data_IF_144846324560
#
_entry.id   IF_144846324560
#
_cell.length_a   1.000
_cell.length_b   1.000
_cell.length_c   1.000
_cell.angle_alpha   90.00
_cell.angle_beta   90.00
_cell.angle_gamma   90.00
#
_symmetry.space_group_name_H-M   'P 1'
#
loop_
_entity.id
_entity.type
_entity.pdbx_description
1 polymer ?
#
# COMPACT_ATOMS: atom_id res chain seq x y z
N UNK A 1 -6.08 -22.69 5.07
CA UNK A 1 -6.78 -22.22 3.65
C UNK A 1 -6.76 -20.91 3.85
N UNK A 2 -6.58 -19.56 3.03
CA UNK A 2 -6.04 -18.22 3.05
C UNK A 2 -7.23 -18.11 2.06
N UNK A 3 -7.46 -16.33 2.76
CA UNK A 3 -8.19 -15.20 1.56
C UNK A 3 -7.13 -14.03 1.34
N UNK A 4 -6.43 -13.73 0.55
CA UNK A 4 -5.57 -12.96 -0.07
C UNK A 4 -5.78 -11.64 -0.17
N UNK A 5 -6.86 -11.19 0.19
CA UNK A 5 -7.79 -9.90 0.15
C UNK A 5 -8.42 -9.67 -1.31
N UNK A 6 -9.39 -8.55 -1.55
CA UNK A 6 -9.45 -8.87 -2.98
C UNK A 6 -8.56 -7.58 -4.15
N UNK A 7 -8.54 -6.19 -3.83
CA UNK A 7 -7.68 -5.07 -4.53
C UNK A 7 -5.81 -5.25 -4.23
N UNK A 8 -6.00 -6.21 -3.11
CA UNK A 8 -4.20 -6.46 -2.83
C UNK A 8 -4.04 -7.66 -3.21
N UNK A 9 -4.73 -8.45 -3.97
CA UNK A 9 -4.79 -9.76 -4.60
C UNK A 9 -3.55 -10.21 -5.02
N UNK A 10 -3.27 -9.61 -6.19
CA UNK A 10 -2.28 -10.04 -7.28
C UNK A 10 -0.71 -9.73 -6.74
N UNK A 11 -1.02 -7.94 -5.77
CA UNK A 11 0.94 -8.27 -4.96
C UNK A 11 0.27 -8.71 -3.77
N UNK A 12 -0.10 -9.73 -3.15
CA UNK A 12 -0.17 -10.52 -2.52
C UNK A 12 0.44 -12.08 -2.86
N UNK A 13 -0.27 -12.20 -3.88
CA UNK A 13 0.43 -13.43 -4.32
C UNK A 13 1.58 -13.13 -5.03
N UNK A 14 2.31 -12.02 -5.42
CA UNK A 14 3.31 -11.87 -5.85
C UNK A 14 4.33 -11.99 -4.60
N UNK A 15 4.24 -11.25 -3.75
CA UNK A 15 5.20 -11.26 -2.79
C UNK A 15 5.68 -12.93 -2.62
N UNK A 16 4.28 -13.15 -2.25
CA UNK A 16 4.69 -14.89 -1.38
C UNK A 16 5.01 -16.30 -2.55
N UNK A 17 5.15 -15.48 -3.94
CA UNK A 17 5.36 -16.17 -5.00
C UNK A 17 7.39 -16.30 -5.09
N UNK A 18 7.62 -14.58 -4.46
CA UNK A 18 9.28 -14.99 -4.62
C UNK A 18 9.99 -15.86 -3.35
N UNK A 19 11.41 -15.73 -4.04
CA UNK A 19 12.23 -16.63 -3.05
C UNK A 19 12.05 -15.46 -1.87
N UNK A 20 12.66 -16.04 -1.09
CA UNK A 20 12.63 -17.29 -0.13
C UNK A 20 11.05 -18.54 -0.13
N UNK A 21 9.96 -17.49 0.02
CA UNK A 21 8.85 -18.18 0.10
C UNK A 21 8.18 -19.12 -0.68
N UNK A 22 8.39 -18.82 -1.84
CA UNK A 22 7.82 -19.59 -3.16
C UNK A 22 7.33 -21.34 -2.63
N UNK A 23 8.32 -21.27 -1.88
CA UNK A 23 8.04 -22.85 -1.33
C UNK A 23 7.01 -23.38 -0.80
N UNK A 24 6.47 -22.48 -0.04
CA UNK A 24 5.81 -21.81 1.20
C UNK A 24 4.26 -21.84 0.21
N UNK A 25 4.24 -20.64 -0.40
CA UNK A 25 2.82 -20.43 -1.28
C UNK A 25 2.64 -21.35 -2.18
N UNK A 26 3.08 -22.22 -2.85
CA UNK A 26 3.10 -23.68 -3.70
C UNK A 26 2.32 -24.78 -2.57
N UNK A 27 2.26 -24.38 -1.48
CA UNK A 27 1.72 -25.25 -0.13
C UNK A 27 0.12 -24.91 0.36
N UNK A 28 0.26 -23.19 0.16
CA UNK A 28 -1.20 -22.39 0.84
C UNK A 28 -2.05 -23.12 0.25
N UNK A 29 -3.32 -23.28 0.74
CA UNK A 29 -4.47 -23.62 0.40
C UNK A 29 -5.22 -22.30 -0.35
N UNK A 30 -5.01 -21.65 -1.13
CA UNK A 30 -5.55 -20.04 -1.34
C UNK A 30 -7.25 -20.47 -1.51
N UNK A 31 -7.78 -19.52 -1.30
CA UNK A 31 -9.18 -19.30 -1.58
C UNK A 31 -9.83 -18.57 -2.50
N UNK A 32 -10.10 -18.60 -3.30
CA UNK A 32 -10.88 -17.67 -4.37
C UNK A 32 -12.22 -17.02 -3.71
N UNK A 33 -12.18 -15.78 -3.01
CA UNK A 33 -13.40 -15.53 -2.15
C UNK A 33 -13.81 -14.07 -2.35
N UNK A 34 -15.01 -13.28 -2.14
CA UNK A 34 -15.07 -12.21 -2.00
C UNK A 34 -14.54 -11.98 -0.13
N UNK A 35 -14.59 -10.52 -0.14
CA UNK A 35 -13.55 -10.02 1.09
C UNK A 35 -14.64 -10.42 2.29
N UNK A 36 -16.23 -9.68 1.46
CA UNK A 36 -17.17 -9.70 2.61
C UNK A 36 -17.43 -10.84 2.79
N UNK A 37 -17.28 -12.36 2.19
CA UNK A 37 -17.65 -13.60 2.97
C UNK A 37 -16.62 -13.81 3.67
N UNK A 38 -15.65 -13.61 3.74
CA UNK A 38 -14.47 -14.22 4.94
C UNK A 38 -14.41 -14.05 5.87
N UNK A 39 -14.98 -13.27 6.86
CA UNK A 39 -15.62 -12.94 7.93
C UNK A 39 -16.61 -14.21 8.23
N UNK A 40 -17.48 -14.60 7.54
CA UNK A 40 -18.15 -15.77 7.80
C UNK A 40 -17.81 -16.99 7.66
N UNK A 41 -16.83 -17.08 6.30
CA UNK A 41 -15.49 -18.47 6.28
C UNK A 41 -14.65 -18.64 7.33
N UNK A 42 -14.65 -17.34 7.87
CA UNK A 42 -13.89 -17.61 9.19
C UNK A 42 -13.93 -18.23 10.54
N UNK A 43 -15.21 -17.73 10.91
CA UNK A 43 -16.57 -17.83 11.83
C UNK A 43 -16.73 -19.20 11.63
N UNK A 44 -16.71 -20.00 10.45
CA UNK A 44 -17.33 -21.22 10.09
C UNK A 44 -16.02 -21.71 9.88
N UNK A 45 -14.82 -21.99 9.89
CA UNK A 45 -13.39 -22.58 10.30
C UNK A 45 -13.33 -23.31 8.47
N UNK A 46 -13.94 -22.64 7.44
CA UNK A 46 -13.76 -22.87 5.84
C UNK A 46 -12.58 -22.60 5.45
N UNK A 47 -11.63 -20.91 6.31
CA UNK A 47 -10.84 -20.31 6.51
C UNK A 47 -10.00 -20.36 7.97
N UNK A 48 -8.55 -20.42 7.51
CA UNK A 48 -7.86 -19.97 8.72
C UNK A 48 -7.18 -18.88 8.86
N UNK A 49 -7.00 -18.18 7.84
CA UNK A 49 -6.33 -17.04 7.77
C UNK A 49 -6.87 -15.75 6.80
N UNK A 50 -6.63 -14.91 6.46
CA UNK A 50 -6.74 -13.79 5.84
C UNK A 50 -6.12 -12.41 6.05
N UNK A 51 -5.81 -12.37 4.53
CA UNK A 51 -4.92 -10.78 4.40
C UNK A 51 -5.34 -9.61 4.96
N UNK A 52 -5.24 -9.65 5.99
CA UNK A 52 -5.85 -7.99 6.07
C UNK A 52 -5.43 -6.79 5.55
N UNK A 53 -6.11 -5.86 5.01
CA UNK A 53 -5.94 -4.42 4.24
C UNK A 53 -6.74 -3.29 4.46
N UNK A 54 -5.89 -1.93 4.98
CA UNK A 54 -6.47 -0.97 4.80
C UNK A 54 -5.89 0.20 3.93
N UNK A 55 -6.05 1.08 4.65
CA UNK A 55 -4.97 2.64 3.71
C UNK A 55 -4.13 2.95 4.78
N UNK A 56 -3.22 4.03 4.55
CA UNK A 56 -2.28 4.34 5.62
C UNK A 56 -3.07 5.64 6.18
N UNK A 57 -2.78 5.89 7.50
CA UNK A 57 -3.83 6.88 7.88
C UNK A 57 -5.10 6.73 8.34
N UNK A 58 -5.66 5.69 7.63
CA UNK A 58 -7.29 4.98 7.49
C UNK A 58 -7.48 3.53 8.42
N UNK A 59 -8.44 3.48 8.94
CA UNK A 59 -8.98 2.06 9.21
C UNK A 59 -8.74 1.14 8.85
N UNK A 60 -8.33 -0.03 8.93
CA UNK A 60 -8.79 -1.53 8.51
C UNK A 60 -10.40 -1.39 7.72
N UNK A 61 -10.22 -1.94 6.20
CA UNK A 61 -11.55 -1.98 5.94
C UNK A 61 -12.22 -2.55 6.48
N UNK A 62 -14.10 -2.78 6.22
CA UNK A 62 -15.20 -2.83 6.87
C UNK A 62 -15.28 -4.81 7.19
N UNK A 63 -14.51 -5.42 6.21
CA UNK A 63 -14.62 -6.89 6.51
C UNK A 63 -13.75 -7.07 8.02
N UNK A 64 -12.39 -6.01 7.36
CA UNK A 64 -11.45 -6.52 8.44
C UNK A 64 -11.96 -6.41 9.97
N UNK A 65 -12.93 -5.35 10.03
CA UNK A 65 -13.60 -4.71 11.32
C UNK A 65 -14.68 -5.94 11.57
N UNK A 66 -15.02 -6.36 10.76
CA UNK A 66 -16.29 -7.43 11.12
C UNK A 66 -16.26 -8.94 11.31
N UNK A 67 -14.58 -9.47 11.29
CA UNK A 67 -13.99 -10.61 11.22
C UNK A 67 -13.49 -10.33 12.51
N UNK A 68 -12.84 -8.93 13.11
CA UNK A 68 -12.77 -8.83 14.48
C UNK A 68 -13.69 -8.81 15.91
N UNK A 69 -15.10 -8.37 14.72
CA UNK A 69 -16.08 -8.88 15.82
C UNK A 69 -16.80 -10.58 16.01
N UNK A 70 -16.22 -11.32 15.33
CA UNK A 70 -16.84 -12.75 14.98
C UNK A 70 -15.50 -13.75 15.43
N UNK A 71 -14.29 -13.46 15.36
CA UNK A 71 -13.69 -14.46 15.81
C UNK A 71 -12.76 -13.79 16.57
N UNK A 72 -11.73 -14.59 17.44
CA UNK A 72 -11.02 -14.16 18.13
C UNK A 72 -9.35 -14.26 17.11
N UNK A 73 -8.87 -12.87 16.63
CA UNK A 73 -8.02 -12.79 15.73
C UNK A 73 -6.45 -12.69 16.48
N UNK A 74 -5.63 -13.38 15.78
CA UNK A 74 -4.64 -13.14 15.90
C UNK A 74 -3.58 -12.46 14.98
N UNK A 75 -2.45 -11.89 15.34
CA UNK A 75 -1.47 -11.28 14.37
C UNK A 75 -0.56 -12.32 13.70
N UNK A 76 -0.38 -13.21 12.56
CA UNK A 76 0.65 -13.98 12.50
C UNK A 76 2.34 -13.53 12.11
N UNK A 77 2.99 -13.37 13.44
CA UNK A 77 4.27 -12.81 12.87
C UNK A 77 4.82 -13.30 11.33
N UNK A 78 5.48 -12.37 10.45
CA UNK A 78 6.14 -12.43 9.18
C UNK A 78 7.72 -13.78 9.66
N UNK A 79 7.78 -14.08 9.14
CA UNK A 79 9.00 -14.90 8.84
C UNK A 79 10.03 -13.77 8.18
N UNK A 80 11.58 -14.32 8.61
CA UNK A 80 12.29 -13.27 7.73
C UNK A 80 11.99 -13.61 6.57
N UNK A 81 11.97 -14.78 6.01
CA UNK A 81 12.10 -15.64 4.66
C UNK A 81 10.66 -14.47 3.71
N UNK A 82 9.64 -14.05 4.74
CA UNK A 82 8.24 -13.58 4.30
C UNK A 82 8.77 -12.07 3.87
N UNK A 83 9.36 -11.63 4.67
CA UNK A 83 10.36 -10.27 4.97
C UNK A 83 10.78 -10.27 3.63
N UNK A 84 11.75 -10.59 3.57
CA UNK A 84 12.92 -10.68 2.39
C UNK A 84 12.08 -10.68 0.89
N UNK A 85 11.15 -11.71 1.17
CA UNK A 85 10.30 -11.82 -0.20
C UNK A 85 9.60 -10.43 -0.61
N UNK A 86 8.85 -9.74 0.46
CA UNK A 86 8.35 -8.80 0.21
C UNK A 86 9.50 -7.64 0.11
N UNK A 87 10.24 -7.52 0.50
CA UNK A 87 11.70 -6.02 0.42
C UNK A 87 12.24 -6.53 -1.45
N UNK A 88 12.03 -7.34 -1.19
CA UNK A 88 12.73 -8.03 -2.61
C UNK A 88 11.74 -7.53 -3.83
N UNK A 89 10.35 -7.71 -4.24
CA UNK A 89 9.57 -7.93 -4.93
C UNK A 89 9.63 -6.28 -5.23
N UNK A 90 9.70 -5.74 -6.21
CA UNK A 90 10.12 -4.18 -7.03
C UNK A 90 8.70 -3.58 -6.85
N UNK A 91 7.42 -4.46 -6.98
CA UNK A 91 6.11 -3.88 -6.94
C UNK A 91 5.25 -3.74 -5.80
N UNK A 92 5.94 -3.97 -4.50
CA UNK A 92 5.71 -3.55 -3.54
C UNK A 92 6.29 -2.49 -2.43
N UNK A 93 5.98 -1.82 -1.91
CA UNK A 93 7.23 -0.96 -0.64
C UNK A 93 6.67 -2.03 0.49
N UNK A 94 7.61 -1.90 1.25
CA UNK A 94 7.21 -2.10 3.07
C UNK A 94 7.58 -1.36 4.36
N UNK A 95 6.52 -1.69 5.16
CA UNK A 95 6.51 -0.79 6.49
C UNK A 95 6.59 -1.70 7.37
N UNK A 96 6.95 -1.05 8.57
CA UNK A 96 6.50 -1.44 10.21
C UNK A 96 5.84 -0.49 10.70
N UNK A 97 4.66 -0.75 11.58
CA UNK A 97 3.64 0.42 12.09
C UNK A 97 3.38 0.12 13.31
N UNK A 98 3.44 1.04 14.09
CA UNK A 98 2.95 0.71 15.80
C UNK A 98 1.32 0.07 15.82
N UNK A 99 1.29 -1.01 16.31
CA UNK A 99 -0.65 -1.27 16.15
C UNK A 99 -1.44 0.02 16.84
N UNK A 100 -1.06 0.49 17.70
CA UNK A 100 -1.86 1.64 18.23
C UNK A 100 -2.09 2.61 17.51
N UNK A 101 -1.17 2.35 16.38
CA UNK A 101 -2.09 3.71 15.00
C UNK A 101 -3.18 2.95 14.37
N UNK A 102 -2.69 1.76 14.23
CA UNK A 102 -3.53 1.02 13.58
C UNK A 102 -4.79 -0.04 13.67
N UNK A 103 -5.32 0.36 15.40
CA UNK A 103 -5.96 -0.71 15.84
C UNK A 103 -6.91 -1.57 14.89
N UNK A 104 -7.26 -2.59 15.04
CA UNK A 104 -9.28 -3.21 14.49
C UNK A 104 -9.76 -3.44 15.46
N UNK A 105 -10.38 -2.64 15.66
CA UNK A 105 -11.98 -2.62 16.58
C UNK A 105 -11.59 -2.77 17.69
N UNK A 106 -10.37 -1.81 18.38
CA UNK A 106 -9.50 -2.02 19.83
C UNK A 106 -9.46 -3.81 20.16
N UNK A 107 -9.16 -4.74 19.40
CA UNK A 107 -9.06 -6.28 19.69
C UNK A 107 -7.42 -6.22 19.95
N UNK A 108 -7.15 -6.26 20.61
CA UNK A 108 -5.90 -7.19 20.79
C UNK A 108 -5.39 -8.34 19.84
N UNK A 109 -4.43 -7.93 18.92
CA UNK A 109 -4.03 -9.03 18.08
C UNK A 109 -2.63 -9.80 18.69
N UNK A 110 -2.09 -9.61 19.80
CA UNK A 110 -0.69 -10.08 20.23
C UNK A 110 0.52 -9.81 19.76
N UNK A 111 0.03 -8.29 19.01
CA UNK A 111 1.44 -7.49 18.83
C UNK A 111 1.45 -6.12 18.97
N UNK A 112 2.28 -5.65 19.03
CA UNK A 112 2.06 -4.05 19.41
C UNK A 112 3.17 -3.84 18.10
N UNK A 113 3.37 -4.42 17.40
CA UNK A 113 3.67 -3.58 15.28
C UNK A 113 3.05 -4.97 14.61
N UNK A 114 3.12 -4.08 13.51
CA UNK A 114 2.62 -4.58 12.29
C UNK A 114 3.84 -4.58 11.11
N UNK A 115 3.78 -5.78 10.83
CA UNK A 115 4.51 -5.46 9.44
C UNK A 115 3.54 -6.20 8.13
N UNK A 116 3.64 -4.66 7.06
CA UNK A 116 3.26 -4.59 5.86
C UNK A 116 4.26 -4.79 4.69
N UNK A 117 3.29 -4.91 3.90
CA UNK A 117 3.80 -5.51 1.99
C UNK A 117 2.99 -4.00 1.78
N UNK A 118 3.17 -3.20 0.70
CA UNK A 118 2.65 -1.61 0.35
C UNK A 118 2.10 -1.56 -0.51
N UNK A 119 0.76 -1.53 -1.26
CA UNK A 119 0.73 -0.91 -2.45
C UNK A 119 0.62 0.10 -3.04
N UNK A 120 2.01 0.43 -3.99
CA UNK A 120 2.21 1.90 -3.69
C UNK A 120 1.49 2.50 -5.00
N UNK A 121 0.43 3.26 -4.31
CA UNK A 121 0.00 3.65 -5.97
C UNK A 121 0.19 4.94 -6.14
N UNK A 122 1.09 5.19 -7.49
CA UNK A 122 1.61 6.35 -8.23
C UNK A 122 0.68 6.97 -9.26
N UNK A 123 0.42 8.26 -9.17
CA UNK A 123 0.30 9.38 -10.15
C UNK A 123 1.19 9.22 -11.49
N UNK A 124 0.85 8.32 -12.84
CA UNK A 124 2.08 8.75 -13.61
C UNK A 124 0.79 9.14 -15.04
N UNK A 125 1.75 9.62 -15.65
CA UNK A 125 1.45 11.11 -16.32
C UNK A 125 1.74 10.57 -18.13
N UNK A 126 0.91 10.69 -18.95
CA UNK A 126 1.20 10.18 -19.97
C UNK A 126 2.26 11.53 -20.74
N UNK A 127 3.30 10.90 -21.00
CA UNK A 127 4.71 11.82 -22.21
C UNK A 127 4.04 12.69 -22.69
N UNK A 128 2.65 12.96 -23.40
CA UNK A 128 2.47 13.93 -23.89
C UNK A 128 1.32 14.87 -23.30
N UNK A 129 1.23 14.30 -22.34
CA UNK A 129 0.78 15.46 -21.67
C UNK A 129 1.05 16.98 -21.44
N UNK A 130 0.19 17.57 -20.93
CA UNK A 130 0.45 18.96 -21.22
C UNK A 130 1.12 19.54 -19.44
N UNK A 131 2.57 19.86 -19.84
CA UNK A 131 3.71 20.18 -18.62
C UNK A 131 3.17 21.24 -17.75
N UNK A 132 2.36 22.42 -17.75
CA UNK A 132 1.99 23.22 -17.48
C UNK A 132 0.76 22.48 -16.83
N UNK A 133 -0.16 21.52 -17.26
CA UNK A 133 -1.13 21.03 -16.43
C UNK A 133 -0.78 20.30 -15.39
N UNK A 134 0.21 19.43 -15.52
CA UNK A 134 1.32 18.55 -14.55
C UNK A 134 1.62 19.16 -13.62
N UNK A 135 2.26 20.41 -13.84
CA UNK A 135 2.79 21.43 -13.25
C UNK A 135 2.14 22.00 -11.59
N UNK A 136 0.72 22.24 -12.69
CA UNK A 136 -0.46 23.19 -11.52
C UNK A 136 -0.88 21.58 -10.76
N UNK A 137 -1.24 20.83 -11.54
CA UNK A 137 -1.63 19.47 -10.34
C UNK A 137 -0.66 19.19 -8.93
N UNK A 138 0.85 19.36 -9.35
CA UNK A 138 1.54 18.70 -8.13
C UNK A 138 1.39 20.23 -7.52
N UNK A 139 1.17 21.58 -7.66
CA UNK A 139 1.25 22.63 -7.14
C UNK A 139 -0.53 22.69 -6.22
N UNK A 140 -1.30 22.03 -6.97
CA UNK A 140 -2.88 22.12 -6.10
C UNK A 140 -2.45 20.80 -5.31
N UNK A 141 -1.86 19.75 -5.75
CA UNK A 141 -2.25 18.20 -4.78
C UNK A 141 -1.11 18.71 -3.07
N UNK A 142 -0.13 19.63 -3.44
CA UNK A 142 0.97 19.95 -1.93
C UNK A 142 0.27 20.74 -1.47
N UNK A 143 -0.15 22.28 -2.18
CA UNK A 143 -0.42 23.41 -1.39
C UNK A 143 -2.07 23.27 -1.51
N UNK A 144 -3.00 22.39 -1.50
CA UNK A 144 -4.23 22.44 -1.25
C UNK A 144 -4.40 20.79 -0.54
N UNK A 145 -3.76 20.28 -0.10
CA UNK A 145 -3.47 18.76 0.26
C UNK A 145 -4.66 18.66 1.64
N UNK A 146 -5.10 19.61 2.49
CA UNK A 146 -5.93 19.44 3.19
C UNK A 146 -7.11 19.86 2.25
N UNK A 147 -7.36 20.14 1.52
CA UNK A 147 -8.60 20.18 0.98
C UNK A 147 -8.82 18.90 0.61
N UNK A 148 -8.17 18.09 -0.51
CA UNK A 148 -7.76 16.44 -0.95
C UNK A 148 -8.51 15.91 0.10
N UNK A 149 -7.85 15.91 1.71
CA UNK A 149 -7.75 14.81 2.37
C UNK A 149 -9.18 15.02 3.02
N UNK A 150 -9.12 16.07 3.48
CA UNK A 150 -11.53 16.54 3.91
C UNK A 150 -11.98 15.68 2.63
N UNK A 151 -11.83 15.62 1.62
CA UNK A 151 -12.91 15.01 1.12
C UNK A 151 -12.46 13.60 0.52
N UNK A 152 -11.16 13.10 1.16
CA UNK A 152 -10.65 11.84 1.27
C UNK A 152 -9.68 11.42 1.72
N UNK A 153 -9.70 10.75 3.17
CA UNK A 153 -8.91 10.72 4.28
C UNK A 153 -7.52 9.50 3.61
N UNK A 154 -8.07 8.84 2.27
CA UNK A 154 -6.99 7.63 2.10
C UNK A 154 -6.16 8.06 1.02
N UNK A 155 -6.21 9.49 1.03
CA UNK A 155 -5.17 10.25 0.08
C UNK A 155 -3.79 10.93 0.90
N UNK A 156 -2.44 10.32 0.38
CA UNK A 156 -1.32 10.75 1.70
C UNK A 156 -1.71 11.67 1.56
N UNK A 157 -1.22 12.53 3.22
CA UNK A 157 -0.68 14.15 3.66
C UNK A 157 0.61 14.02 3.24
N UNK A 158 0.77 15.47 2.53
CA UNK A 158 2.66 15.75 1.95
C UNK A 158 2.55 16.90 2.94
N UNK A 159 3.31 16.83 3.56
CA UNK A 159 3.74 17.94 4.98
C UNK A 159 5.16 18.83 4.03
N UNK A 160 5.56 18.22 2.32
CA UNK A 160 6.52 18.79 1.73
C UNK A 160 6.50 18.43 0.16
N UNK A 161 7.18 18.92 -0.75
CA UNK A 161 7.33 18.55 -1.92
C UNK A 161 8.28 17.63 -1.79
N UNK A 162 9.09 17.39 -1.35
CA UNK A 162 9.93 15.90 -1.01
C UNK A 162 9.47 14.86 -0.42
N UNK A 163 8.51 15.10 0.52
CA UNK A 163 7.27 14.25 0.97
C UNK A 163 6.71 13.56 -0.15
N UNK A 164 6.32 14.47 -1.17
CA UNK A 164 5.61 13.84 -2.53
C UNK A 164 6.79 13.42 -3.44
N UNK A 165 7.47 13.68 -4.13
CA UNK A 165 8.79 13.32 -4.50
C UNK A 165 9.19 11.76 -3.98
N UNK A 166 9.14 11.22 -2.91
CA UNK A 166 9.96 10.11 -2.24
C UNK A 166 9.04 8.96 -2.70
N UNK A 167 7.46 8.91 -3.41
CA UNK A 167 7.18 7.85 -3.63
C UNK A 167 7.37 7.89 -5.53
N UNK A 168 8.30 8.73 -5.45
CA UNK A 168 8.76 8.51 -7.16
C UNK A 168 9.55 6.81 -7.33
N UNK A 169 9.55 6.50 -8.75
CA UNK A 169 10.30 4.79 -8.62
C UNK A 169 11.37 5.24 -9.64
N UNK A 170 12.49 5.03 -9.58
CA UNK A 170 13.53 4.95 -10.57
C UNK A 170 13.56 4.70 -11.75
N UNK A 171 11.98 3.70 -12.15
CA UNK A 171 12.66 2.90 -13.18
C UNK A 171 11.35 3.78 -14.17
N UNK A 172 10.85 4.79 -13.70
CA UNK A 172 9.88 5.51 -14.14
C UNK A 172 10.07 7.11 -14.47
N UNK A 173 10.54 7.75 -15.15
CA UNK A 173 10.86 8.79 -15.94
C UNK A 173 9.91 9.98 -14.99
N UNK A 174 10.21 10.74 -14.63
CA UNK A 174 9.62 12.16 -13.77
C UNK A 174 8.70 13.19 -14.98
N UNK A 175 7.80 13.28 -15.25
CA UNK A 175 7.30 14.07 -16.37
C UNK A 175 7.77 15.38 -15.93
N UNK A 176 8.11 16.01 -17.51
CA UNK A 176 8.89 17.66 -17.15
C UNK A 176 8.63 18.59 -16.04
N UNK A 177 6.64 18.74 -16.46
CA UNK A 177 6.30 19.32 -15.32
C UNK A 177 6.22 19.53 -14.12
N UNK A 178 5.92 18.22 -13.48
CA UNK A 178 6.69 17.73 -12.29
C UNK A 178 7.93 17.79 -11.98
N UNK A 179 8.94 17.68 -12.86
CA UNK A 179 10.25 17.73 -12.26
C UNK A 179 10.21 19.61 -11.91
N UNK A 180 9.52 20.46 -13.24
CA UNK A 180 9.67 21.38 -12.62
C UNK A 180 8.99 22.31 -11.28
N UNK A 181 8.00 21.92 -11.33
CA UNK A 181 7.51 22.13 -9.78
C UNK A 181 8.45 21.50 -8.67
N UNK A 182 9.10 19.83 -8.55
CA UNK A 182 9.97 19.88 -7.67
C UNK A 182 11.56 20.99 -7.53
N UNK A 183 11.86 21.13 -9.04
CA UNK A 183 13.05 22.13 -9.18
C UNK A 183 12.66 23.54 -8.28
N UNK A 184 11.45 24.29 -8.51
CA UNK A 184 10.56 25.49 -7.86
C UNK A 184 10.77 25.43 -6.46
N UNK A 185 10.55 24.14 -5.91
CA UNK A 185 10.70 23.78 -4.89
C UNK A 185 11.96 23.44 -4.07
N UNK A 186 12.89 22.91 -4.64
CA UNK A 186 14.42 22.66 -4.33
C UNK A 186 14.10 21.22 -3.72
N UNK A 187 13.35 20.39 -4.07
CA UNK A 187 12.73 19.11 -4.03
C UNK A 187 12.98 18.51 -4.99
N UNK A 188 13.86 18.88 -6.40
CA UNK A 188 14.14 17.68 -6.86
C UNK A 188 15.42 16.71 -6.84
N UNK A 189 15.18 15.47 -6.91
CA UNK A 189 16.15 14.46 -7.00
C UNK A 189 17.20 14.58 -8.17
N UNK A 190 18.86 14.73 -8.54
CA UNK A 190 18.79 14.73 -9.52
C UNK A 190 19.35 13.40 -9.83
N UNK A 191 19.21 11.84 -8.81
CA UNK A 191 19.21 10.69 -9.05
C UNK A 191 18.13 10.29 -10.27
N UNK A 192 17.03 10.66 -10.42
CA UNK A 192 15.63 10.13 -10.92
C UNK A 192 15.81 10.96 -12.48
N UNK A 193 15.26 10.65 -13.31
CA UNK A 193 15.57 10.44 -14.16
C UNK A 193 14.38 11.38 -15.05
N UNK A 194 14.78 12.69 -15.48
CA UNK A 194 13.85 13.28 -16.29
C UNK A 194 13.14 12.91 -17.38
N UNK A 195 11.71 12.81 -17.92
CA UNK A 195 11.16 12.33 -19.16
C UNK A 195 11.21 12.98 -20.37
N UNK A 196 11.12 12.75 -21.40
CA UNK A 196 11.36 13.12 -22.29
C UNK A 196 9.96 13.89 -22.99
N UNK A 197 9.61 14.80 -23.12
CA UNK A 197 8.12 15.41 -24.18
C UNK A 197 8.54 14.76 -25.55
N UNK A 198 7.74 14.06 -25.67
CA UNK A 198 7.00 13.95 -27.49
C UNK A 198 7.16 15.25 -28.44
#
# INVERSE_FOLDING_TARGET
>A
PAEPGYSPRATTLDVWSQDPTADVYDQMNIQNMGVGDAPGAMEEGTIDASIAYGAPGVRYTGFVQEMASRVDLHYVEPTDALIDSAESYAGAGTTRTSYSDWQIAGTDIGTDEVFTWDLEVNYTFNPEANPDAVYELCRVVHEHNDVVNNGEEQFNNYDSAEGMLGYAQERIPVHPGAVQYYKDNDAWDDSLQEGDTA
#
